data_IF_782370423250
#
_entry.id   IF_782370423250
#
_cell.length_a   1.000
_cell.length_b   1.000
_cell.length_c   1.000
_cell.angle_alpha   90.00
_cell.angle_beta   90.00
_cell.angle_gamma   90.00
#
_symmetry.space_group_name_H-M   'P 1'
#
loop_
_entity.id
_entity.type
_entity.pdbx_description
1 polymer ?
#
# COMPACT_ATOMS: atom_id res chain seq x y z
N UNK A 1 -50.17 48.33 28.63
CA UNK A 1 -48.80 49.32 28.24
C UNK A 1 -47.71 48.84 29.71
N UNK A 2 -46.44 48.47 29.06
CA UNK A 2 -46.10 47.33 28.04
C UNK A 2 -44.56 46.64 29.05
N UNK A 3 -44.14 45.26 28.66
CA UNK A 3 -43.82 45.08 28.28
C UNK A 3 -41.86 45.33 27.97
N UNK A 4 -41.40 44.80 28.38
CA UNK A 4 -39.89 43.08 28.54
C UNK A 4 -38.62 43.75 29.34
N UNK A 5 -38.15 42.80 29.88
CA UNK A 5 -36.36 42.63 30.63
C UNK A 5 -36.03 41.96 29.50
N UNK A 6 -35.26 42.58 28.96
CA UNK A 6 -34.02 42.49 27.84
C UNK A 6 -32.82 41.57 28.82
N UNK A 7 -32.79 40.43 27.75
CA UNK A 7 -31.94 39.49 26.81
C UNK A 7 -30.83 39.49 27.94
N UNK A 8 -30.53 37.70 28.54
CA UNK A 8 -29.59 36.51 28.80
C UNK A 8 -29.30 36.47 27.43
N UNK A 9 -27.82 37.41 27.24
CA UNK A 9 -26.82 36.60 26.09
C UNK A 9 -26.55 35.57 27.01
N UNK A 10 -27.10 34.59 26.95
CA UNK A 10 -26.32 32.54 26.81
C UNK A 10 -25.32 32.66 25.87
N UNK A 11 -23.58 32.80 26.51
CA UNK A 11 -22.90 32.53 25.65
C UNK A 11 -22.60 30.85 25.16
N UNK A 12 -23.28 30.85 24.20
CA UNK A 12 -23.55 29.22 23.21
C UNK A 12 -22.08 29.00 23.09
N UNK A 13 -21.51 28.26 23.24
CA UNK A 13 -20.15 27.27 23.09
C UNK A 13 -20.76 26.53 22.07
N UNK A 14 -20.08 27.22 21.21
CA UNK A 14 -20.33 26.04 19.43
C UNK A 14 -19.83 25.01 19.69
N UNK A 15 -20.48 23.41 19.50
CA UNK A 15 -19.93 22.58 19.37
C UNK A 15 -18.82 22.36 18.55
N UNK A 16 -17.45 21.99 18.99
CA UNK A 16 -16.27 22.00 18.26
C UNK A 16 -16.89 20.67 17.13
N UNK A 17 -16.83 20.73 15.88
CA UNK A 17 -17.19 19.79 15.22
C UNK A 17 -15.91 18.66 15.01
N UNK A 18 -16.20 17.58 14.87
CA UNK A 18 -15.09 16.42 14.70
C UNK A 18 -14.15 17.06 13.52
N UNK A 19 -13.38 17.17 14.48
CA UNK A 19 -11.74 17.70 13.04
C UNK A 19 -12.02 16.31 12.39
N UNK A 20 -12.26 16.21 11.21
CA UNK A 20 -12.66 15.11 10.10
C UNK A 20 -11.04 15.16 9.65
N UNK A 21 -10.84 14.02 9.89
CA UNK A 21 -9.29 13.61 10.07
C UNK A 21 -8.97 13.65 8.53
N UNK A 22 -7.82 14.42 7.91
CA UNK A 22 -7.51 14.50 6.55
C UNK A 22 -7.10 13.19 5.98
N UNK A 23 -7.52 12.59 4.89
CA UNK A 23 -7.25 11.16 4.32
C UNK A 23 -6.13 11.82 3.34
N UNK A 24 -5.56 11.07 3.44
CA UNK A 24 -3.84 11.65 1.79
C UNK A 24 -4.10 10.55 0.99
N UNK A 25 -3.86 10.51 0.17
CA UNK A 25 -3.61 9.16 -1.48
C UNK A 25 -1.53 9.73 -1.88
N UNK A 26 -1.24 8.42 -1.99
CA UNK A 26 0.43 8.52 -1.71
C UNK A 26 0.25 7.84 -3.85
N UNK A 27 0.44 8.36 -4.86
CA UNK A 27 0.79 8.16 -5.64
C UNK A 27 2.34 7.89 -5.99
N UNK A 28 2.56 6.80 -6.93
CA UNK A 28 3.66 6.41 -7.37
C UNK A 28 3.79 6.26 -9.14
N UNK A 29 4.27 7.48 -9.99
CA UNK A 29 4.24 7.28 -11.22
C UNK A 29 6.03 7.10 -11.64
N UNK A 30 5.51 6.92 -12.82
CA UNK A 30 7.23 6.71 -13.47
C UNK A 30 6.94 7.54 -14.37
N UNK A 31 7.57 9.12 -13.94
CA UNK A 31 7.94 10.77 -14.08
C UNK A 31 9.09 10.98 -14.38
N UNK A 32 10.00 10.74 -13.61
CA UNK A 32 11.03 11.00 -13.25
C UNK A 32 12.20 10.11 -13.91
N UNK A 33 13.10 11.19 -14.53
CA UNK A 33 14.41 10.84 -15.93
C UNK A 33 15.09 9.16 -15.38
N UNK A 34 15.46 8.82 -14.07
CA UNK A 34 15.83 7.67 -13.25
C UNK A 34 14.92 7.07 -12.97
N UNK A 35 13.72 7.02 -12.91
CA UNK A 35 12.83 6.35 -11.83
C UNK A 35 11.33 6.77 -12.00
N UNK A 36 11.18 6.49 -10.57
CA UNK A 36 9.89 7.00 -10.15
C UNK A 36 9.60 7.99 -9.06
N UNK A 37 8.43 8.71 -8.84
CA UNK A 37 8.43 9.76 -8.25
C UNK A 37 6.89 9.02 -7.03
N UNK A 38 6.88 9.72 -5.83
CA UNK A 38 5.95 9.42 -4.70
C UNK A 38 5.62 10.71 -4.19
N UNK A 39 4.25 11.06 -4.91
CA UNK A 39 3.62 12.54 -4.20
C UNK A 39 2.41 11.98 -3.64
N UNK A 40 2.18 13.54 -2.70
CA UNK A 40 1.13 13.35 -1.67
C UNK A 40 -0.01 13.83 -2.30
N UNK A 41 -1.03 13.72 -2.23
CA UNK A 41 -2.18 14.26 -2.81
C UNK A 41 -3.07 14.55 -1.33
N UNK A 42 -3.87 15.54 -0.91
CA UNK A 42 -4.86 15.63 0.13
C UNK A 42 -5.98 15.38 -0.59
N UNK A 43 -6.97 14.68 0.39
CA UNK A 43 -8.75 14.12 0.05
C UNK A 43 -9.39 15.06 0.54
N UNK A 44 -9.59 16.02 0.27
CA UNK A 44 -10.73 17.09 1.01
C UNK A 44 -12.23 15.89 0.46
N UNK A 45 -12.75 15.50 2.04
CA UNK A 45 -14.20 15.05 1.44
C UNK A 45 -15.20 16.36 1.83
N UNK A 46 -15.39 16.79 0.37
CA UNK A 46 -16.08 17.82 0.39
C UNK A 46 -16.45 18.28 -1.07
N UNK A 47 -17.17 17.33 -2.08
CA UNK A 47 -18.08 17.27 -2.62
C UNK A 47 -19.06 17.32 -2.21
N UNK A 48 -19.63 18.58 -1.26
CA UNK A 48 -21.08 18.84 -1.14
C UNK A 48 -21.13 19.47 -2.84
N UNK A 49 -22.32 19.06 -2.82
CA UNK A 49 -22.46 19.56 -4.32
C UNK A 49 -23.28 21.13 -4.16
N UNK A 50 -22.98 21.85 -3.80
CA UNK A 50 -23.80 23.12 -3.65
C UNK A 50 -24.29 23.52 -5.32
N UNK A 51 -25.36 23.82 -5.22
CA UNK A 51 -26.09 23.91 -6.67
C UNK A 51 -25.94 25.14 -6.96
N UNK A 52 -26.42 25.29 -8.28
CA UNK A 52 -25.71 26.44 -9.49
C UNK A 52 -26.01 27.68 -8.63
N UNK A 53 -24.99 28.44 -9.10
CA UNK A 53 -25.34 29.79 -8.78
C UNK A 53 -23.98 30.16 -10.71
N UNK A 54 -25.33 30.33 -11.54
CA UNK A 54 -24.63 30.70 -12.88
C UNK A 54 -24.08 32.38 -12.95
N UNK A 55 -22.98 32.14 -12.70
CA UNK A 55 -22.38 33.35 -13.76
C UNK A 55 -20.46 33.16 -14.47
N UNK A 56 -20.61 33.05 -15.97
CA UNK A 56 -19.52 33.57 -16.38
C UNK A 56 -18.21 32.50 -16.56
N UNK A 57 -18.03 31.29 -16.17
CA UNK A 57 -16.93 29.97 -16.02
C UNK A 57 -16.17 29.93 -17.37
N UNK A 58 -15.16 31.10 -17.32
CA UNK A 58 -13.93 31.36 -17.94
C UNK A 58 -13.59 30.00 -17.77
N UNK A 59 -13.13 29.33 -19.06
CA UNK A 59 -12.10 28.01 -18.95
C UNK A 59 -10.68 27.92 -18.90
N UNK A 60 -10.26 28.45 -17.61
CA UNK A 60 -9.45 28.28 -17.06
C UNK A 60 -8.68 26.93 -17.28
N UNK A 61 -8.67 26.52 -18.47
CA UNK A 61 -7.19 25.12 -18.36
C UNK A 61 -6.48 25.19 -17.48
N UNK A 62 -6.71 24.87 -15.82
CA UNK A 62 -6.10 24.99 -14.64
C UNK A 62 -5.00 23.76 -15.29
N UNK A 63 -4.14 23.95 -15.87
CA UNK A 63 -2.64 22.80 -16.22
C UNK A 63 -3.02 22.11 -14.83
N UNK A 64 -3.38 21.19 -14.40
CA UNK A 64 -3.41 20.27 -13.12
C UNK A 64 -2.16 19.73 -12.79
N UNK A 65 -0.82 20.79 -12.75
CA UNK A 65 0.36 20.50 -12.30
C UNK A 65 0.24 19.45 -11.24
N UNK A 66 0.55 18.12 -11.70
CA UNK A 66 0.54 17.42 -10.66
C UNK A 66 1.50 17.61 -9.00
N UNK A 67 1.61 17.20 -7.62
CA UNK A 67 1.76 17.98 -6.70
C UNK A 67 3.43 17.67 -6.67
N UNK A 68 4.16 18.28 -5.97
CA UNK A 68 5.52 17.91 -5.88
C UNK A 68 6.28 16.39 -5.66
N UNK A 69 6.96 15.93 -6.10
CA UNK A 69 7.35 14.57 -5.18
C UNK A 69 7.71 14.66 -4.01
N UNK A 70 7.69 13.96 -3.20
CA UNK A 70 7.78 13.82 -1.35
C UNK A 70 9.39 13.62 -1.78
N UNK A 71 9.20 11.76 -2.18
CA UNK A 71 10.46 11.07 -2.25
C UNK A 71 10.95 10.63 -4.11
N UNK A 72 11.76 10.12 -4.63
CA UNK A 72 12.19 9.75 -5.81
C UNK A 72 13.06 8.56 -5.73
N UNK A 73 12.84 7.43 -6.56
CA UNK A 73 13.43 6.17 -6.03
C UNK A 73 13.68 5.78 -7.75
N UNK A 74 15.39 5.70 -7.74
CA UNK A 74 16.14 5.48 -9.30
C UNK A 74 15.74 4.02 -9.50
N UNK A 75 15.05 3.69 -10.22
CA UNK A 75 14.96 2.18 -10.98
C UNK A 75 14.56 2.37 -12.37
N UNK A 76 14.42 0.85 -12.55
CA UNK A 76 14.25 0.95 -14.32
C UNK A 76 12.59 1.16 -14.74
N UNK A 77 12.40 1.69 -15.38
CA UNK A 77 11.38 2.36 -15.90
C UNK A 77 10.45 0.80 -16.79
N UNK A 78 9.17 1.45 -16.59
CA UNK A 78 8.20 -0.01 -17.41
C UNK A 78 8.09 -0.73 -16.84
N UNK A 79 8.13 -1.23 -15.46
CA UNK A 79 7.81 -2.04 -14.52
C UNK A 79 6.36 -2.17 -13.66
N UNK A 80 5.15 -2.30 -14.05
CA UNK A 80 4.54 -1.93 -13.19
C UNK A 80 4.36 -3.42 -12.15
N UNK A 81 3.64 -3.05 -11.06
CA UNK A 81 3.33 -4.03 -10.09
C UNK A 81 4.97 -4.48 -9.17
N UNK A 82 5.39 -3.54 -9.17
CA UNK A 82 6.86 -3.66 -8.03
C UNK A 82 6.81 -2.49 -7.04
N UNK A 83 5.86 -1.85 -6.71
CA UNK A 83 5.39 -1.06 -5.72
C UNK A 83 4.05 -1.65 -5.06
N UNK A 84 4.01 -1.99 -3.88
CA UNK A 84 3.36 -2.62 -2.68
C UNK A 84 2.93 -1.61 -1.11
N UNK A 85 2.34 -1.28 -1.23
CA UNK A 85 1.87 -0.96 0.43
C UNK A 85 2.04 -1.98 0.98
N UNK A 86 2.32 -1.19 2.36
CA UNK A 86 2.89 -2.03 3.54
C UNK A 86 3.04 -1.39 4.77
N UNK A 87 1.40 -1.37 5.51
CA UNK A 87 1.36 -0.47 6.42
C UNK A 87 1.46 1.23 5.91
N UNK A 88 2.35 1.74 7.06
CA UNK A 88 2.65 2.88 6.29
C UNK A 88 3.78 3.07 5.12
N UNK A 89 4.27 1.64 5.13
CA UNK A 89 5.26 1.90 4.18
C UNK A 89 5.23 2.04 2.73
N UNK A 90 5.99 2.23 1.50
CA UNK A 90 5.94 2.16 0.19
C UNK A 90 7.11 1.00 0.10
N UNK A 91 7.05 0.02 -0.14
CA UNK A 91 7.88 -0.66 -0.46
C UNK A 91 8.37 -1.17 -2.16
N UNK A 92 9.41 -0.97 -2.12
CA UNK A 92 9.66 -1.34 -3.99
C UNK A 92 10.82 -2.47 -4.03
N UNK A 93 9.89 -3.69 -4.70
CA UNK A 93 10.09 -5.26 -4.99
C UNK A 93 10.65 -5.21 -6.15
N UNK A 94 11.63 -4.11 -6.45
CA UNK A 94 12.47 -4.85 -7.53
C UNK A 94 13.03 -6.13 -8.16
N UNK A 95 13.68 -5.79 -9.29
CA UNK A 95 14.51 -7.21 -9.85
C UNK A 95 15.71 -7.66 -9.08
N UNK A 96 15.99 -8.43 -9.70
CA UNK A 96 17.62 -9.21 -9.27
C UNK A 96 18.66 -7.50 -9.65
N UNK A 97 18.08 -6.81 -10.69
CA UNK A 97 18.91 -5.70 -11.50
C UNK A 97 18.68 -4.59 -10.54
N UNK A 98 17.92 -4.87 -8.76
CA UNK A 98 18.39 -3.59 -8.74
C UNK A 98 19.53 -2.91 -7.54
N UNK A 99 20.10 -2.34 -8.24
CA UNK A 99 21.51 -1.63 -7.41
C UNK A 99 21.30 -1.85 -6.10
N UNK A 100 20.77 -1.66 -5.42
CA UNK A 100 19.97 -2.00 -3.72
C UNK A 100 20.04 -3.55 -3.97
N UNK A 101 21.10 -4.11 -2.69
CA UNK A 101 21.12 -5.64 -2.38
C UNK A 101 19.98 -5.62 -1.29
N UNK A 102 18.77 -5.11 -1.38
CA UNK A 102 17.62 -4.71 -0.49
C UNK A 102 16.77 -3.74 -1.14
N UNK A 103 15.20 -4.45 -0.43
CA UNK A 103 14.00 -3.63 -0.67
C UNK A 103 13.89 -2.48 -0.11
N UNK A 104 14.43 -1.31 -1.10
CA UNK A 104 13.81 0.15 -0.03
C UNK A 104 12.16 0.05 0.03
N UNK A 105 12.06 0.85 1.38
CA UNK A 105 10.66 1.12 2.11
C UNK A 105 10.83 2.70 2.25
N UNK A 106 9.98 3.54 1.62
CA UNK A 106 9.76 5.02 2.23
C UNK A 106 8.36 4.60 3.05
N UNK A 107 8.57 5.22 4.85
CA UNK A 107 7.76 5.15 5.44
C UNK A 107 6.80 6.67 5.09
N UNK A 108 5.30 6.97 4.64
CA UNK A 108 4.76 8.33 4.60
C UNK A 108 4.71 8.62 5.68
N UNK A 109 4.92 8.12 6.67
CA UNK A 109 4.02 8.48 7.91
C UNK A 109 6.04 9.43 8.80
N UNK A 110 6.59 8.74 8.45
CA UNK A 110 8.17 9.27 9.63
C UNK A 110 8.81 10.27 7.99
N UNK A 111 8.81 9.71 7.49
CA UNK A 111 9.49 10.54 5.83
C UNK A 111 10.53 9.60 6.04
N UNK A 112 11.18 8.71 6.38
CA UNK A 112 12.48 7.54 6.25
C UNK A 112 12.42 6.98 5.32
N UNK A 113 13.49 6.18 4.99
CA UNK A 113 14.07 5.74 4.18
C UNK A 113 14.43 4.36 5.08
N UNK A 114 13.73 2.98 4.68
CA UNK A 114 14.22 1.87 5.27
C UNK A 114 14.05 0.94 4.19
N UNK A 115 15.32 0.04 4.79
CA UNK A 115 15.48 -1.03 3.86
C UNK A 115 14.47 -2.35 4.34
N UNK A 116 14.17 -3.51 3.46
CA UNK A 116 13.55 -5.13 3.70
C UNK A 116 14.57 -6.03 2.99
N UNK A 117 14.86 -7.35 3.66
CA UNK A 117 15.54 -8.34 2.72
C UNK A 117 14.84 -8.15 1.24
N UNK A 118 15.54 -8.03 0.46
CA UNK A 118 15.51 -8.44 -1.23
C UNK A 118 14.67 -10.04 -0.84
N UNK A 119 14.44 -10.41 -2.16
CA UNK A 119 13.48 -11.42 -2.70
C UNK A 119 14.85 -12.46 -3.41
N UNK A 120 15.24 -13.18 -3.13
CA UNK A 120 15.96 -13.76 -4.22
C UNK A 120 15.77 -14.27 -5.58
N UNK A 121 14.29 -14.60 -5.39
CA UNK A 121 14.00 -14.96 -6.57
C UNK A 121 13.30 -13.17 -7.49
N UNK A 122 13.76 -13.54 -8.51
CA UNK A 122 13.14 -12.11 -9.89
C UNK A 122 11.40 -12.82 -9.69
N UNK A 123 10.60 -11.72 -9.65
CA UNK A 123 9.38 -11.66 -9.38
C UNK A 123 8.76 -11.61 -10.78
N UNK A 124 8.10 -12.15 -11.39
CA UNK A 124 7.52 -11.86 -12.71
C UNK A 124 6.67 -10.52 -12.64
N UNK A 125 7.27 -9.28 -13.18
CA UNK A 125 6.45 -8.04 -13.04
C UNK A 125 4.86 -8.05 -13.34
N UNK A 126 4.71 -9.07 -14.44
CA UNK A 126 2.79 -9.54 -15.02
C UNK A 126 2.40 -10.26 -14.26
N UNK A 127 2.81 -11.10 -13.38
CA UNK A 127 2.15 -12.50 -12.93
C UNK A 127 2.17 -12.69 -11.44
N UNK A 128 2.94 -11.61 -10.96
CA UNK A 128 2.52 -12.06 -9.65
C UNK A 128 1.87 -11.08 -8.73
N UNK A 129 1.24 -11.58 -7.17
CA UNK A 129 0.37 -10.81 -6.60
C UNK A 129 1.30 -10.37 -5.41
N UNK A 130 1.25 -9.28 -4.63
CA UNK A 130 1.27 -8.81 -3.51
C UNK A 130 0.03 -8.77 -2.85
N UNK A 131 -0.15 -8.59 -1.15
CA UNK A 131 -0.89 -8.74 -0.45
C UNK A 131 -0.75 -8.39 0.59
N UNK A 132 -0.91 -7.48 1.59
CA UNK A 132 -0.93 -7.54 2.99
C UNK A 132 -1.70 -7.57 3.65
N UNK A 133 -2.48 -8.93 4.92
CA UNK A 133 -3.08 -9.39 5.54
C UNK A 133 -2.90 -9.63 6.85
N UNK A 134 -3.35 -9.20 7.95
CA UNK A 134 -2.82 -9.90 9.34
C UNK A 134 -1.54 -8.95 9.24
N UNK A 135 -1.02 -7.58 8.64
CA UNK A 135 -0.31 -7.10 8.95
C UNK A 135 1.34 -7.72 8.87
N UNK A 136 1.14 -8.83 8.09
CA UNK A 136 2.13 -9.46 6.73
C UNK A 136 1.87 -9.58 5.57
N UNK A 137 3.16 -9.30 5.06
CA UNK A 137 2.90 -8.98 3.47
C UNK A 137 3.32 -10.60 2.71
N UNK A 138 2.46 -10.82 1.73
CA UNK A 138 2.64 -12.02 1.28
C UNK A 138 2.60 -11.96 -0.67
N UNK A 139 3.07 -12.67 -1.18
CA UNK A 139 3.76 -12.67 -2.25
C UNK A 139 3.07 -13.72 -3.32
N UNK A 140 2.41 -13.95 -3.78
CA UNK A 140 2.37 -15.57 -4.66
C UNK A 140 2.67 -14.64 -6.18
N UNK A 141 3.25 -15.69 -6.85
CA UNK A 141 4.33 -15.81 -7.93
C UNK A 141 4.54 -17.10 -8.77
N UNK A 142 3.94 -17.34 -10.38
CA UNK A 142 4.38 -18.36 -10.47
C UNK A 142 4.43 -19.59 -10.02
N UNK A 143 3.08 -19.89 -9.10
CA UNK A 143 3.36 -21.21 -7.76
C UNK A 143 4.25 -21.15 -6.90
N UNK A 144 5.02 -19.86 -6.41
CA UNK A 144 5.75 -19.87 -5.54
C UNK A 144 5.16 -18.46 -4.46
N UNK A 145 4.46 -19.10 -3.27
CA UNK A 145 3.74 -18.42 -2.50
C UNK A 145 4.93 -18.28 -1.10
N UNK A 146 5.10 -16.70 -0.49
CA UNK A 146 6.05 -16.88 0.40
C UNK A 146 5.50 -15.38 1.29
N UNK A 147 5.33 -15.38 2.56
CA UNK A 147 5.60 -14.43 3.09
C UNK A 147 6.26 -13.58 3.86
N UNK A 148 6.92 -12.40 4.05
CA UNK A 148 7.86 -11.56 4.82
C UNK A 148 7.43 -11.64 5.88
N UNK A 149 7.81 -12.56 6.53
CA UNK A 149 7.91 -12.47 8.29
C UNK A 149 8.87 -11.30 9.10
N UNK A 150 8.11 -10.67 9.70
CA UNK A 150 8.42 -9.55 10.76
C UNK A 150 9.70 -10.10 11.80
N UNK A 151 11.01 -9.42 11.89
CA UNK A 151 11.82 -9.69 13.16
C UNK A 151 11.44 -9.96 14.36
N UNK A 152 11.75 -11.58 14.89
CA UNK A 152 10.99 -11.69 16.44
C UNK A 152 11.32 -10.28 17.16
N UNK A 153 10.13 -10.22 18.10
CA UNK A 153 10.14 -9.28 19.04
C UNK A 153 11.29 -9.26 20.10
N UNK A 154 11.96 -7.92 20.39
CA UNK A 154 13.32 -8.16 20.97
C UNK A 154 13.11 -8.91 22.12
N UNK A 155 14.16 -10.00 22.59
CA UNK A 155 13.99 -10.64 24.05
C UNK A 155 14.16 -9.63 24.88
N UNK A 156 13.50 -9.32 26.05
CA UNK A 156 13.30 -9.05 26.86
C UNK A 156 14.84 -9.34 27.72
N UNK A 157 15.96 -8.66 27.37
CA UNK A 157 17.43 -9.35 27.88
C UNK A 157 17.60 -8.47 29.03
N UNK A 158 17.56 -8.98 30.15
CA UNK A 158 18.50 -8.34 31.06
C UNK A 158 20.21 -8.80 31.45
N UNK A 159 20.69 -8.09 29.97
CA UNK A 159 22.08 -8.42 29.38
C UNK A 159 22.83 -6.75 29.49
N UNK A 160 24.19 -7.25 29.47
CA UNK A 160 25.08 -5.77 29.51
C UNK A 160 25.09 -5.31 28.56
N UNK A 161 24.84 -3.63 28.25
CA UNK A 161 24.69 -2.71 26.77
C UNK A 161 24.92 -3.61 25.90
N UNK A 162 24.58 -3.45 24.77
CA UNK A 162 24.64 -4.02 23.66
C UNK A 162 23.88 -4.58 23.00
N UNK A 163 22.81 -3.75 22.84
CA UNK A 163 21.23 -4.07 21.51
C UNK A 163 22.18 -3.94 20.08
N UNK A 164 22.16 -5.18 19.68
CA UNK A 164 22.46 -5.17 17.73
C UNK A 164 20.54 -5.03 17.80
N UNK A 165 20.11 -4.08 17.46
CA UNK A 165 18.90 -4.11 16.80
C UNK A 165 18.39 -4.94 15.73
N UNK A 166 18.48 -6.15 15.70
CA UNK A 166 18.19 -7.30 14.91
C UNK A 166 17.13 -7.04 14.29
N UNK A 167 17.05 -6.36 12.58
CA UNK A 167 15.98 -5.64 11.94
C UNK A 167 15.99 -7.09 10.86
N UNK A 168 16.34 -8.67 11.77
CA UNK A 168 16.20 -9.37 10.48
C UNK A 168 14.63 -10.16 9.86
N UNK A 169 14.32 -9.31 9.05
CA UNK A 169 13.17 -9.79 8.16
C UNK A 169 13.06 -10.46 7.05
N UNK A 170 12.29 -12.04 7.13
CA UNK A 170 12.90 -13.02 6.06
C UNK A 170 11.63 -13.28 5.22
N UNK A 171 11.89 -13.73 4.21
CA UNK A 171 11.08 -14.27 2.87
C UNK A 171 10.82 -15.66 3.42
N UNK A 172 9.68 -15.95 3.81
CA UNK A 172 9.45 -17.66 4.37
C UNK A 172 8.70 -18.05 3.03
N UNK A 173 8.97 -19.85 2.61
CA UNK A 173 8.17 -20.27 1.52
C UNK A 173 6.58 -20.76 2.42
N UNK A 174 5.68 -20.64 1.69
CA UNK A 174 4.87 -21.36 2.51
C UNK A 174 4.21 -22.75 1.30
N UNK A 175 3.27 -23.33 1.65
CA UNK A 175 2.66 -24.13 0.27
C UNK A 175 2.36 -23.62 -0.84
N UNK A 176 2.83 -24.34 -1.88
CA UNK A 176 2.71 -23.50 -3.25
C UNK A 176 1.44 -23.87 -3.31
N UNK A 177 0.32 -22.87 -4.32
CA UNK A 177 -0.78 -23.43 -4.61
C UNK A 177 -1.10 -24.15 -5.67
N UNK A 178 -2.14 -24.92 -6.11
CA UNK A 178 -2.02 -26.34 -6.78
C UNK A 178 -1.99 -25.04 -8.46
N UNK A 179 -2.18 -24.03 -8.82
CA UNK A 179 -2.50 -23.37 -9.98
C UNK A 179 -1.17 -22.46 -9.86
N UNK A 180 -0.66 -21.71 -11.15
CA UNK A 180 0.87 -21.26 -11.17
C UNK A 180 0.27 -19.66 -11.77
N UNK A 181 -0.43 -19.43 -12.11
CA UNK A 181 -0.85 -17.35 -12.93
C UNK A 181 -1.89 -17.05 -12.18
N UNK A 182 -1.17 -15.95 -11.24
CA UNK A 182 -2.65 -15.12 -10.82
C UNK A 182 -3.07 -14.05 -11.74
N UNK A 183 -4.14 -14.45 -11.74
CA UNK A 183 -5.27 -13.25 -12.50
C UNK A 183 -5.62 -11.72 -11.60
N UNK A 184 -6.01 -12.34 -10.54
CA UNK A 184 -7.04 -11.31 -9.37
C UNK A 184 -6.84 -11.90 -8.00
N UNK A 185 -6.73 -11.16 -7.34
CA UNK A 185 -6.70 -11.34 -5.60
C UNK A 185 -7.59 -10.13 -4.74
N UNK A 186 -7.99 -10.52 -3.93
CA UNK A 186 -9.08 -9.80 -2.67
C UNK A 186 -8.80 -10.58 -1.78
N UNK A 187 -8.47 -9.35 -0.79
CA UNK A 187 -8.22 -9.66 1.06
C UNK A 187 -9.63 -9.63 1.53
N UNK A 188 -9.82 -10.87 2.43
CA UNK A 188 -11.36 -10.97 2.78
C UNK A 188 -11.62 -9.68 3.84
N UNK A 189 -12.75 -9.20 4.23
CA UNK A 189 -13.00 -8.63 5.15
C UNK A 189 -12.42 -8.77 6.97
N UNK A 190 -12.27 -10.32 6.67
CA UNK A 190 -12.25 -10.92 8.38
C UNK A 190 -10.56 -10.70 8.52
N UNK A 191 -9.86 -10.11 7.57
CA UNK A 191 -8.37 -10.13 7.64
C UNK A 191 -7.53 -11.21 7.98
N UNK A 192 -7.97 -11.77 7.23
CA UNK A 192 -7.49 -13.97 7.57
C UNK A 192 -7.80 -14.55 6.57
N UNK A 193 -8.48 -13.84 5.52
CA UNK A 193 -8.44 -15.26 4.22
C UNK A 193 -8.45 -14.41 3.21
N UNK A 194 -7.33 -14.74 1.78
CA UNK A 194 -7.18 -14.20 0.88
C UNK A 194 -7.50 -15.09 -0.17
N UNK A 195 -8.26 -14.28 -1.29
CA UNK A 195 -8.98 -14.73 -2.53
C UNK A 195 -8.20 -14.69 -3.64
N UNK A 196 -8.00 -15.83 -4.47
CA UNK A 196 -6.70 -15.40 -5.70
C UNK A 196 -7.75 -16.16 -6.55
N UNK A 197 -7.36 -15.63 -7.77
CA UNK A 197 -8.24 -16.14 -9.02
C UNK A 197 -7.02 -16.60 -10.07
N UNK A 198 -6.92 -17.88 -10.34
CA UNK A 198 -5.39 -18.22 -10.82
C UNK A 198 -5.74 -19.20 -12.17
N UNK A 199 -4.76 -19.00 -13.15
CA UNK A 199 -4.89 -19.98 -13.98
C UNK A 199 -4.03 -21.09 -14.01
N UNK A 200 -4.06 -22.58 -14.41
CA UNK A 200 -3.44 -24.25 -14.78
C UNK A 200 -3.34 -24.03 -16.30
N UNK A 201 -2.14 -23.78 -17.14
CA UNK A 201 -1.70 -24.01 -18.11
C UNK A 201 -1.60 -25.54 -18.25
N UNK A 202 -2.27 -26.26 -18.80
CA UNK A 202 -1.90 -27.52 -19.58
C UNK A 202 -0.95 -27.54 -20.36
N UNK A 203 0.14 -28.43 -20.59
CA UNK A 203 0.47 -28.26 -22.29
C UNK A 203 0.39 -29.36 -22.68
N UNK A 204 0.08 -30.29 -22.04
CA UNK A 204 -0.54 -31.49 -22.53
C UNK A 204 -1.89 -31.68 -23.11
N UNK A 205 -2.76 -30.93 -22.96
CA UNK A 205 -4.09 -30.81 -23.56
C UNK A 205 -4.12 -29.42 -24.03
N UNK A 206 -3.13 -28.14 -24.05
CA UNK A 206 -3.28 -26.56 -24.52
C UNK A 206 -4.50 -26.22 -24.32
N UNK A 207 -4.98 -26.65 -22.68
CA UNK A 207 -5.94 -25.76 -22.30
C UNK A 207 -5.42 -25.13 -21.00
N UNK A 208 -6.25 -24.13 -20.61
CA UNK A 208 -5.96 -23.25 -19.52
C UNK A 208 -7.34 -23.29 -18.84
N UNK A 209 -7.10 -23.89 -17.62
CA UNK A 209 -8.13 -23.82 -16.41
C UNK A 209 -8.14 -22.45 -15.20
N UNK A 210 -9.28 -21.87 -15.43
CA UNK A 210 -9.21 -21.17 -14.10
C UNK A 210 -10.14 -21.58 -12.95
N UNK A 211 -9.48 -21.14 -12.13
CA UNK A 211 -10.41 -21.43 -10.98
C UNK A 211 -9.77 -20.51 -9.61
N UNK A 212 -10.75 -20.46 -8.79
CA UNK A 212 -10.59 -19.54 -7.45
C UNK A 212 -10.19 -20.22 -6.05
N UNK A 213 -8.84 -19.56 -5.68
CA UNK A 213 -8.79 -20.67 -4.11
C UNK A 213 -9.10 -19.61 -2.92
N UNK A 214 -9.05 -19.81 -1.82
CA UNK A 214 -9.26 -19.30 -0.47
C UNK A 214 -8.32 -19.83 0.40
N UNK A 215 -7.08 -18.22 1.00
CA UNK A 215 -6.26 -19.24 1.67
C UNK A 215 -6.55 -18.45 3.35
N UNK A 216 -6.95 -19.60 4.15
CA UNK A 216 -6.56 -19.09 5.45
C UNK A 216 -5.65 -19.00 6.57
N UNK A 217 -4.85 -18.02 6.96
CA UNK A 217 -4.35 -17.85 7.67
C UNK A 217 -4.26 -18.67 9.02
N UNK A 218 -5.31 -19.51 9.93
CA UNK A 218 -4.96 -19.84 10.90
C UNK A 218 -5.31 -21.92 10.79
N UNK A 219 -5.21 -22.01 9.05
CA UNK A 219 -4.99 -23.29 9.19
C UNK A 219 -4.55 -23.89 8.32
N UNK A 220 -2.90 -22.71 7.76
CA UNK A 220 -1.88 -23.32 7.33
C UNK A 220 -0.90 -23.47 8.10
#
# INVERSE_FOLDING_TARGET
MTKRPADERSGGRSPKLPTRRRKHLYLVLDDWELGYSIRKVGLSLGFESNEADDDGMIYRTIEQRLPRAVFRLEAPHERPGQFVPFGTKIMFMGTIDSPWGTAPMYDVRTRALTSAPRRDLETSPLRCAYMQVDGKLFLLDQGEFEMLQPPPPPLDNDGPAGVEVKFDWSWCTLPSPPYHHVISHAEHPDQRTMVFSMTKYSMKKYTERLATFSFDLERS
#
